data_IF_654458362621
#
_entry.id   IF_654458362621
#
_cell.length_a   1.000
_cell.length_b   1.000
_cell.length_c   1.000
_cell.angle_alpha   90.00
_cell.angle_beta   90.00
_cell.angle_gamma   90.00
#
_symmetry.space_group_name_H-M   'P 1'
#
loop_
_entity.id
_entity.type
_entity.pdbx_description
1 polymer ?
#
# COMPACT_ATOMS: atom_id res chain seq x y z
N UNK A 1 -16.57 -6.97 -7.19
CA UNK A 1 -15.47 -6.83 -6.25
C UNK A 1 -16.13 -7.81 -4.87
N UNK A 2 -17.63 -8.10 -4.68
CA UNK A 2 -17.97 -8.36 -3.74
C UNK A 2 -19.09 -9.42 -4.03
N UNK A 3 -18.83 -10.84 -3.45
CA UNK A 3 -19.60 -11.99 -3.99
C UNK A 3 -20.76 -12.00 -3.27
N UNK A 4 -21.56 -13.47 -3.85
CA UNK A 4 -23.09 -13.31 -3.40
C UNK A 4 -23.19 -13.27 -1.81
N UNK A 5 -22.13 -13.71 -1.27
CA UNK A 5 -22.03 -14.33 0.65
C UNK A 5 -21.42 -12.82 0.98
N UNK A 6 -21.26 -11.60 0.42
CA UNK A 6 -20.73 -10.36 1.02
C UNK A 6 -19.39 -10.29 1.18
N UNK A 7 -18.59 -11.65 0.75
CA UNK A 7 -17.34 -11.16 0.76
C UNK A 7 -16.15 -10.06 -0.19
N UNK A 8 -15.67 -9.64 0.61
CA UNK A 8 -14.44 -8.85 -0.21
C UNK A 8 -13.98 -9.22 -0.96
N UNK A 9 -13.63 -9.30 -2.06
CA UNK A 9 -12.27 -10.70 -2.90
C UNK A 9 -10.82 -9.11 -3.29
N UNK A 10 -10.45 -9.29 -3.55
CA UNK A 10 -8.78 -8.41 -3.97
C UNK A 10 -9.53 -7.12 -4.50
N UNK A 11 -9.56 -7.37 -5.60
CA UNK A 11 -10.47 -6.27 -6.43
C UNK A 11 -11.25 -5.06 -5.35
N UNK A 12 -12.06 -5.32 -4.51
CA UNK A 12 -12.68 -4.51 -3.12
C UNK A 12 -11.43 -3.89 -2.97
N UNK A 13 -10.55 -4.09 -2.45
CA UNK A 13 -9.56 -3.32 -1.58
C UNK A 13 -8.65 -2.64 -2.71
N UNK A 14 -8.21 -2.75 -4.20
CA UNK A 14 -7.58 -1.94 -4.94
C UNK A 14 -8.91 -0.97 -5.26
N UNK A 15 -9.93 -1.41 -5.55
CA UNK A 15 -10.75 -0.35 -6.00
C UNK A 15 -11.41 0.33 -4.57
N UNK A 16 -11.27 0.65 -3.33
CA UNK A 16 -11.03 0.97 -2.37
C UNK A 16 -9.94 2.29 -2.37
N UNK A 17 -8.82 2.03 -2.68
CA UNK A 17 -7.39 2.33 -2.83
C UNK A 17 -7.33 3.72 -3.94
N UNK A 18 -7.54 2.58 -4.99
CA UNK A 18 -7.94 3.58 -6.54
C UNK A 18 -9.12 5.04 -6.23
N UNK A 19 -10.25 4.70 -5.39
CA UNK A 19 -10.90 6.01 -5.15
C UNK A 19 -10.55 6.67 -3.83
N UNK A 20 -9.29 7.03 -3.39
CA UNK A 20 -9.01 7.39 -2.04
C UNK A 20 -8.95 8.63 -2.42
N UNK A 21 -9.53 9.52 -1.60
CA UNK A 21 -9.78 11.20 -2.06
C UNK A 21 -8.63 11.72 -2.35
N UNK A 22 -7.61 11.44 -2.02
CA UNK A 22 -5.91 11.42 -2.16
C UNK A 22 -5.19 10.37 -3.02
N UNK A 23 -4.79 10.64 -4.21
CA UNK A 23 -4.46 9.72 -4.97
C UNK A 23 -2.94 9.62 -5.37
N UNK A 24 -1.97 9.41 -5.23
CA UNK A 24 -0.48 9.48 -6.29
C UNK A 24 -0.62 8.55 -7.55
N UNK A 25 -0.65 8.96 -8.51
CA UNK A 25 -0.47 7.96 -9.73
C UNK A 25 0.50 8.26 -10.35
N UNK A 26 0.95 7.44 -11.23
CA UNK A 26 2.55 7.51 -12.43
C UNK A 26 1.70 7.16 -13.81
N UNK A 27 2.41 8.24 -14.85
CA UNK A 27 1.59 8.19 -16.27
C UNK A 27 3.25 8.05 -16.79
N UNK A 28 3.46 7.19 -17.68
CA UNK A 28 4.55 6.90 -18.33
C UNK A 28 4.13 7.86 -19.51
N UNK A 29 5.54 8.93 -19.82
CA UNK A 29 5.17 10.04 -21.15
C UNK A 29 6.07 9.67 -22.51
N UNK A 30 5.82 9.14 -23.06
CA UNK A 30 6.64 8.13 -24.05
C UNK A 30 7.43 7.21 -23.84
N UNK A 31 8.85 6.79 -23.74
CA UNK A 31 9.66 5.95 -23.33
C UNK A 31 10.72 6.46 -22.23
N UNK A 32 10.50 7.87 -22.12
CA UNK A 32 11.62 8.48 -21.24
C UNK A 32 10.93 8.65 -20.26
N UNK A 33 9.88 9.23 -19.91
CA UNK A 33 9.45 9.53 -18.66
C UNK A 33 8.48 9.02 -18.11
N UNK A 34 8.29 9.31 -17.00
CA UNK A 34 7.48 9.06 -15.68
C UNK A 34 7.21 10.42 -14.91
N UNK A 35 6.02 10.68 -15.18
CA UNK A 35 5.27 11.64 -14.21
C UNK A 35 4.65 11.20 -12.98
N UNK A 36 4.87 11.95 -12.05
CA UNK A 36 4.07 11.51 -11.27
C UNK A 36 2.98 12.77 -10.49
N UNK A 37 1.73 12.55 -10.22
CA UNK A 37 0.52 12.91 -10.15
C UNK A 37 0.31 12.82 -8.77
N UNK A 38 -0.37 13.48 -8.47
CA UNK A 38 -1.49 13.58 -7.36
C UNK A 38 -3.20 13.96 -7.72
N UNK A 39 -4.08 13.55 -7.29
CA UNK A 39 -5.59 13.72 -7.17
C UNK A 39 -5.89 13.96 -5.95
N UNK A 40 -6.74 15.46 -5.56
CA UNK A 40 -7.00 16.14 -4.36
C UNK A 40 -8.66 16.29 -4.94
N UNK A 41 -9.38 15.17 -4.03
CA UNK A 41 -10.67 15.18 -4.17
C UNK A 41 -11.30 16.23 -2.96
N UNK A 42 -10.36 16.50 -2.40
CA UNK A 42 -11.18 16.94 -0.94
C UNK A 42 -11.16 18.78 -1.44
N UNK A 43 -12.36 19.55 -0.61
CA UNK A 43 -13.04 20.33 -0.78
C UNK A 43 -11.62 21.48 -0.12
N UNK A 44 -10.88 21.08 0.28
CA UNK A 44 -9.96 22.13 0.37
C UNK A 44 -8.60 21.55 0.07
N UNK A 45 -7.15 22.99 0.49
CA UNK A 45 -5.71 22.73 -0.12
C UNK A 45 -5.35 21.44 0.83
N UNK A 46 -4.49 20.33 0.40
CA UNK A 46 -3.85 19.79 0.86
C UNK A 46 -1.74 20.24 0.69
N UNK A 47 -1.24 20.43 1.97
CA UNK A 47 -0.15 20.66 2.09
C UNK A 47 0.23 19.42 2.89
N UNK A 48 1.89 19.29 2.28
CA UNK A 48 2.48 17.96 2.74
C UNK A 48 3.90 18.03 1.88
N UNK A 49 4.37 16.91 2.48
CA UNK A 49 5.54 16.88 1.45
C UNK A 49 5.76 15.34 0.51
N UNK A 50 6.02 15.51 -0.62
CA UNK A 50 6.32 14.52 -1.16
C UNK A 50 7.55 13.63 -1.27
N UNK A 51 7.12 12.69 -0.93
CA UNK A 51 8.45 11.74 -0.73
C UNK A 51 8.38 10.55 -1.81
N UNK A 52 9.50 10.39 -3.08
CA UNK A 52 10.07 9.41 -3.75
C UNK A 52 11.06 8.89 -3.20
N UNK A 53 11.39 6.99 -3.61
CA UNK A 53 12.44 6.56 -3.21
C UNK A 53 12.40 5.68 -4.67
N UNK A 54 13.53 5.29 -5.07
CA UNK A 54 13.73 4.38 -5.51
C UNK A 54 14.50 3.42 -4.79
N UNK A 55 13.74 2.15 -4.71
CA UNK A 55 13.87 0.99 -3.18
C UNK A 55 14.26 0.01 -4.46
N UNK A 56 15.43 -1.43 -3.91
CA UNK A 56 15.07 -3.10 -3.86
C UNK A 56 14.19 -3.37 -3.35
N UNK A 57 13.29 -4.59 -4.09
CA UNK A 57 13.12 -5.78 -3.18
C UNK A 57 13.66 -6.23 -1.66
N UNK A 58 15.09 -5.78 -1.22
CA UNK A 58 15.96 -6.34 -0.86
C UNK A 58 15.42 -5.60 0.50
N UNK A 59 15.22 -3.84 0.41
CA UNK A 59 15.24 -3.32 1.05
C UNK A 59 15.90 -1.98 0.79
N UNK A 60 17.15 -1.74 -0.22
CA UNK A 60 18.16 -0.49 -0.40
C UNK A 60 17.19 0.25 -0.92
N UNK A 61 17.83 1.47 -0.35
CA UNK A 61 17.63 3.06 -1.10
C UNK A 61 18.61 3.02 -2.28
N UNK A 62 18.45 3.53 -3.07
CA UNK A 62 19.41 3.87 -4.55
C UNK A 62 19.15 5.39 -4.56
N UNK A 63 18.04 6.01 -4.66
CA UNK A 63 17.58 7.40 -4.83
C UNK A 63 16.34 8.11 -3.89
N UNK A 64 16.65 9.07 -3.18
CA UNK A 64 15.34 9.78 -2.60
C UNK A 64 15.38 11.18 -3.38
N UNK A 65 14.32 11.42 -3.21
CA UNK A 65 13.71 12.97 -3.37
C UNK A 65 12.64 13.55 -2.52
N UNK A 66 12.96 14.65 -1.86
CA UNK A 66 11.54 15.04 -1.58
C UNK A 66 11.53 16.65 -2.04
N UNK A 67 9.95 16.87 -1.87
CA UNK A 67 9.76 17.75 -2.51
C UNK A 67 8.43 18.90 -1.75
N UNK A 68 8.30 19.73 -0.88
CA UNK A 68 6.85 20.62 -0.38
C UNK A 68 5.99 20.91 -1.56
N UNK A 69 4.64 20.30 -1.05
CA UNK A 69 3.62 20.39 -2.41
C UNK A 69 2.78 20.97 -1.61
N UNK A 70 1.87 21.66 -2.26
CA UNK A 70 0.72 22.34 -2.23
C UNK A 70 -0.53 21.88 -3.34
N UNK A 71 -1.56 20.81 -2.87
CA UNK A 71 -2.58 20.68 -3.88
C UNK A 71 -4.02 21.04 -3.97
N UNK A 72 -4.52 21.97 -4.93
CA UNK A 72 -5.25 22.07 -4.66
C UNK A 72 -7.07 21.95 -4.88
N UNK A 73 -7.89 22.14 -4.04
CA UNK A 73 -9.04 21.47 -3.74
C UNK A 73 -9.86 20.87 -4.81
N UNK A 74 -10.58 19.36 -5.37
CA UNK A 74 -10.70 19.18 -6.78
C UNK A 74 -10.26 19.10 -7.67
N UNK A 75 -8.90 18.92 -7.73
CA UNK A 75 -8.09 18.70 -8.82
C UNK A 75 -6.54 17.99 -8.80
N UNK A 76 -6.43 18.10 -9.91
CA UNK A 76 -5.06 16.61 -10.46
C UNK A 76 -3.83 17.80 -10.65
N UNK A 77 -2.64 17.71 -10.05
CA UNK A 77 -1.63 18.39 -9.96
C UNK A 77 -0.23 16.90 -10.53
N UNK A 78 0.19 17.28 -11.71
CA UNK A 78 1.42 17.41 -11.98
C UNK A 78 2.46 17.41 -10.97
N UNK A 79 2.96 16.59 -9.60
CA UNK A 79 4.28 16.86 -8.98
C UNK A 79 5.73 16.64 -9.69
N UNK A 80 5.72 16.13 -10.48
CA UNK A 80 7.09 15.37 -10.73
C UNK A 80 7.16 14.81 -11.86
N UNK A 81 8.27 15.02 -12.76
CA UNK A 81 8.65 14.46 -14.06
C UNK A 81 10.08 13.73 -13.68
N UNK A 82 10.28 12.12 -13.86
CA UNK A 82 11.03 11.87 -13.15
C UNK A 82 11.92 11.38 -14.94
N UNK A 83 13.39 11.59 -15.37
CA UNK A 83 13.73 10.66 -16.32
C UNK A 83 14.34 9.68 -16.37
N UNK A 84 13.73 8.63 -17.03
CA UNK A 84 14.27 6.77 -16.52
C UNK A 84 15.94 6.58 -16.90
N UNK A 85 16.02 7.29 -17.90
CA UNK A 85 17.78 7.72 -18.67
C UNK A 85 18.57 8.03 -16.92
N UNK A 86 18.34 8.67 -16.82
CA UNK A 86 19.23 9.45 -15.54
C UNK A 86 19.27 8.90 -14.21
N UNK A 87 17.95 7.83 -14.45
CA UNK A 87 17.73 7.22 -13.10
C UNK A 87 18.68 6.02 -12.85
N UNK A 88 18.87 5.46 -13.53
CA UNK A 88 19.99 3.87 -13.90
C UNK A 88 18.35 2.91 -13.25
N UNK A 89 18.38 2.20 -13.62
CA UNK A 89 17.24 1.07 -13.09
C UNK A 89 17.66 -0.33 -13.49
N UNK A 90 18.00 -0.98 -12.39
CA UNK A 90 17.19 -2.79 -12.53
C UNK A 90 16.10 -3.08 -12.25
N UNK A 91 15.43 -3.64 -13.86
CA UNK A 91 13.78 -2.97 -13.96
C UNK A 91 13.39 -4.09 -12.75
N UNK A 92 14.27 -5.53 -12.94
CA UNK A 92 13.46 -6.71 -12.52
C UNK A 92 13.19 -7.19 -10.24
N UNK A 93 14.29 -6.14 -10.17
CA UNK A 93 14.17 -5.91 -8.76
C UNK A 93 14.05 -4.65 -7.81
N UNK A 94 13.95 -3.42 -8.73
CA UNK A 94 13.83 -2.23 -8.42
C UNK A 94 12.29 -1.70 -8.63
N UNK A 95 12.19 -0.44 -7.38
CA UNK A 95 10.75 0.17 -8.04
C UNK A 95 10.69 1.46 -7.41
N UNK A 96 9.35 2.21 -7.77
CA UNK A 96 9.87 3.57 -7.49
C UNK A 96 8.33 3.22 -6.42
N UNK A 97 8.90 4.17 -5.12
CA UNK A 97 8.01 4.24 -4.50
C UNK A 97 7.30 5.99 -3.54
N UNK A 98 6.19 6.57 -4.04
CA UNK A 98 5.62 7.31 -4.01
C UNK A 98 5.21 7.57 -3.02
N UNK A 99 5.01 8.85 -1.74
CA UNK A 99 4.55 8.94 -0.77
C UNK A 99 4.17 10.56 -0.72
N UNK A 100 2.65 11.23 -0.29
CA UNK A 100 1.98 12.22 0.32
C UNK A 100 2.34 12.28 1.61
N UNK A 101 3.13 12.73 2.56
CA UNK A 101 2.81 12.71 4.29
C UNK A 101 2.76 14.62 4.58
N UNK A 102 1.30 14.03 5.36
CA UNK A 102 0.69 15.48 5.62
C UNK A 102 0.53 15.70 7.14
N UNK A 103 1.51 16.63 8.36
CA UNK A 103 1.47 16.42 8.94
C UNK A 103 2.25 15.16 10.18
N UNK A 104 3.05 14.47 9.25
CA UNK A 104 3.93 13.33 9.88
C UNK A 104 3.09 12.32 9.24
N UNK A 105 2.11 12.22 8.49
CA UNK A 105 1.19 11.04 8.31
C UNK A 105 1.39 10.55 6.63
N UNK A 106 1.32 9.41 6.42
CA UNK A 106 1.13 9.05 5.01
C UNK A 106 0.11 8.69 5.24
N UNK A 107 -0.75 9.94 3.38
CA UNK A 107 -1.77 10.36 3.42
C UNK A 107 -2.39 9.26 2.04
N UNK A 108 -1.39 9.30 1.27
CA UNK A 108 -1.38 8.66 0.03
C UNK A 108 -0.18 7.58 0.10
N UNK A 109 0.26 6.42 -1.06
CA UNK A 109 0.69 6.42 -1.67
C UNK A 109 1.06 5.56 -2.80
N UNK A 110 2.24 5.53 -3.44
CA UNK A 110 1.60 4.13 -4.93
C UNK A 110 3.19 4.10 -4.91
N UNK A 111 2.72 2.59 -6.06
CA UNK A 111 4.33 1.99 -6.62
C UNK A 111 4.21 2.04 -7.65
N UNK A 112 5.68 2.14 -8.36
CA UNK A 112 5.87 1.88 -9.51
C UNK A 112 6.94 0.97 -9.92
N UNK A 113 6.52 -0.25 -10.73
CA UNK A 113 7.46 -1.68 -10.94
C UNK A 113 7.74 -1.19 -12.29
N UNK A 114 8.94 -1.57 -12.54
CA UNK A 114 9.68 -0.61 -13.93
C UNK A 114 9.53 -1.82 -14.66
N UNK A 115 8.94 -3.43 -14.20
CA UNK A 115 8.85 -4.13 -15.35
C UNK A 115 7.66 -5.19 -15.12
N UNK A 116 6.78 -6.11 -15.60
CA UNK A 116 5.70 -6.76 -15.59
C UNK A 116 5.99 -7.37 -13.91
N UNK A 117 4.69 -7.36 -13.67
CA UNK A 117 4.76 -7.75 -11.84
C UNK A 117 5.01 -9.48 -11.82
N UNK A 118 4.56 -10.20 -13.11
CA UNK A 118 4.98 -11.72 -13.25
C UNK A 118 6.57 -11.93 -13.33
N UNK A 119 7.40 -11.17 -13.96
CA UNK A 119 8.78 -11.31 -13.93
C UNK A 119 9.52 -10.88 -12.84
N UNK A 120 9.11 -10.17 -11.85
CA UNK A 120 10.06 -9.32 -11.22
C UNK A 120 10.18 -10.50 -10.04
N UNK A 121 11.31 -10.01 -9.11
CA UNK A 121 12.18 -11.61 -8.40
C UNK A 121 11.77 -10.47 -7.28
N UNK A 122 10.77 -11.13 -7.12
CA UNK A 122 10.46 -10.88 -4.76
C UNK A 122 12.14 -11.96 -4.24
N UNK A 123 11.97 -11.70 -3.61
CA UNK A 123 12.86 -12.25 -2.27
C UNK A 123 11.71 -12.57 -1.49
N UNK A 124 12.21 -13.78 -0.39
CA UNK A 124 11.67 -14.54 0.52
C UNK A 124 11.52 -13.89 1.76
N UNK A 125 10.09 -12.88 1.53
CA UNK A 125 9.97 -12.47 2.79
C UNK A 125 9.07 -13.00 4.51
N UNK A 126 9.67 -12.66 5.12
CA UNK A 126 9.42 -12.84 7.09
C UNK A 126 7.82 -11.32 7.29
N UNK A 127 6.92 -12.33 7.97
CA UNK A 127 5.91 -11.23 8.40
C UNK A 127 6.11 -11.36 9.75
N UNK A 128 6.00 -10.21 10.36
CA UNK A 128 5.87 -10.22 11.59
C UNK A 128 4.27 -9.68 12.02
N UNK A 129 3.88 -10.18 12.88
CA UNK A 129 2.76 -9.75 13.30
C UNK A 129 2.28 -9.43 14.84
N UNK A 130 1.21 -8.60 15.11
CA UNK A 130 0.95 -8.57 16.53
C UNK A 130 -0.51 -7.88 16.62
N UNK A 131 -1.27 -8.52 17.58
CA UNK A 131 -2.51 -8.20 17.59
C UNK A 131 -3.20 -7.52 18.95
N UNK A 132 -3.96 -6.48 18.71
CA UNK A 132 -4.09 -5.86 20.59
C UNK A 132 -5.94 -5.61 20.04
N UNK A 133 -5.88 -6.11 21.22
CA UNK A 133 -8.14 -5.19 21.25
C UNK A 133 -7.90 -4.39 21.75
N UNK A 134 -8.68 -3.31 20.97
CA UNK A 134 -8.82 -1.88 20.96
C UNK A 134 -9.87 -1.15 21.28
N UNK A 135 -10.90 -2.42 21.56
CA UNK A 135 -12.52 -1.94 21.37
C UNK A 135 -13.17 -3.32 22.09
N UNK A 136 -14.42 -3.05 22.54
CA UNK A 136 -15.26 -4.39 22.43
C UNK A 136 -15.50 -5.33 21.57
N UNK A 137 -15.56 -4.97 20.10
CA UNK A 137 -15.23 -6.08 19.10
C UNK A 137 -14.62 -5.98 18.11
N UNK A 138 -13.41 -5.40 18.69
CA UNK A 138 -12.66 -4.32 17.65
C UNK A 138 -11.18 -4.94 17.95
N UNK A 139 -10.34 -5.53 17.13
CA UNK A 139 -8.77 -5.74 17.11
C UNK A 139 -8.06 -5.30 16.14
N UNK A 140 -7.08 -4.74 16.20
CA UNK A 140 -5.71 -4.01 15.73
C UNK A 140 -4.85 -5.22 15.42
N UNK A 141 -4.97 -5.91 14.15
CA UNK A 141 -3.41 -6.49 13.53
C UNK A 141 -2.28 -5.42 12.92
N UNK A 142 -0.95 -5.34 13.34
CA UNK A 142 -0.49 -4.83 12.88
C UNK A 142 0.61 -5.79 12.21
N UNK A 143 1.37 -5.48 10.94
CA UNK A 143 1.87 -6.06 9.90
C UNK A 143 3.37 -5.58 9.48
N UNK A 144 4.42 -6.39 9.24
CA UNK A 144 5.49 -5.48 9.40
C UNK A 144 6.69 -6.66 8.46
N UNK A 145 7.25 -6.29 7.42
CA UNK A 145 8.17 -7.29 7.28
C UNK A 145 9.30 -6.94 6.80
N UNK A 146 10.55 -7.80 7.01
CA UNK A 146 12.17 -7.54 7.27
C UNK A 146 12.28 -7.07 5.80
N UNK A 147 11.56 -8.07 4.52
CA UNK A 147 11.95 -7.21 3.18
C UNK A 147 10.57 -6.51 2.41
N UNK A 148 10.59 -6.13 1.42
CA UNK A 148 9.47 -5.93 0.35
C UNK A 148 8.34 -7.47 0.53
N UNK A 149 7.31 -7.13 1.03
CA UNK A 149 6.21 -7.86 0.53
C UNK A 149 5.22 -7.44 -0.18
N UNK A 150 5.08 -8.47 -1.02
CA UNK A 150 3.92 -8.10 -2.22
C UNK A 150 2.50 -8.53 -1.44
N UNK A 151 1.53 -7.86 -1.62
CA UNK A 151 0.01 -8.91 -1.62
C UNK A 151 -0.16 -9.53 -0.62
N UNK A 152 0.19 -9.06 0.50
CA UNK A 152 0.26 -9.59 2.33
C UNK A 152 -1.39 -9.42 2.27
N UNK A 153 -1.91 -10.58 2.78
CA UNK A 153 -3.16 -11.70 2.66
C UNK A 153 -3.47 -11.48 3.99
N UNK A 154 -4.53 -11.02 4.34
CA UNK A 154 -5.07 -11.83 5.80
C UNK A 154 -5.98 -12.91 5.23
N UNK A 155 -6.17 -14.09 5.79
CA UNK A 155 -7.43 -14.61 5.45
C UNK A 155 -7.67 -15.41 6.36
N UNK A 156 -8.80 -15.87 6.77
CA UNK A 156 -9.85 -16.10 8.15
C UNK A 156 -10.31 -17.34 7.38
N UNK A 157 -10.79 -18.24 8.63
CA UNK A 157 -11.49 -19.52 8.27
C UNK A 157 -13.13 -19.07 7.68
N UNK A 158 -13.68 -20.15 7.72
CA UNK A 158 -15.73 -19.34 7.05
C UNK A 158 -16.14 -18.52 8.28
N UNK A 159 -15.11 -17.75 9.52
CA UNK A 159 -15.85 -17.12 10.18
C UNK A 159 -15.79 -15.48 9.31
N UNK A 160 -16.84 -15.16 9.48
CA UNK A 160 -16.99 -13.67 8.98
C UNK A 160 -16.47 -12.93 9.27
N UNK A 161 -15.77 -11.74 8.96
CA UNK A 161 -15.22 -10.59 9.94
C UNK A 161 -15.02 -9.55 8.71
N UNK A 162 -15.07 -7.99 9.05
CA UNK A 162 -14.70 -7.15 8.31
C UNK A 162 -13.13 -6.91 8.85
N UNK A 163 -12.20 -6.88 7.61
CA UNK A 163 -10.97 -6.50 7.33
C UNK A 163 -11.15 -4.44 7.04
N UNK A 164 -10.36 -3.60 7.73
CA UNK A 164 -10.20 -2.51 7.37
C UNK A 164 -9.27 -2.27 6.14
N UNK A 165 -9.02 -3.24 5.38
CA UNK A 165 -7.68 -3.17 4.35
C UNK A 165 -6.99 -4.79 4.33
N UNK A 166 -6.72 -5.10 3.12
CA UNK A 166 -6.26 -6.63 2.56
C UNK A 166 -5.60 -6.27 1.52
N UNK A 167 -4.65 -7.10 0.73
CA UNK A 167 -4.21 -7.47 0.18
C UNK A 167 -3.78 -6.14 -0.70
N UNK A 168 -2.36 -5.58 0.48
CA UNK A 168 -1.38 -4.52 0.07
C UNK A 168 -0.12 -4.99 0.42
N UNK A 169 0.86 -3.91 0.20
CA UNK A 169 2.28 -4.60 -0.03
C UNK A 169 2.84 -3.38 1.10
N UNK A 170 4.26 -3.95 1.53
CA UNK A 170 4.98 -3.97 2.57
C UNK A 170 6.47 -3.66 2.15
N UNK A 171 6.42 -2.27 2.67
CA UNK A 171 8.07 -2.09 2.10
C UNK A 171 9.02 -2.33 3.62
N UNK A 172 10.41 -1.99 3.87
CA UNK A 172 10.85 -2.89 5.13
C UNK A 172 10.69 -1.68 5.80
N UNK A 173 10.48 -1.64 7.31
CA UNK A 173 10.14 -1.17 8.01
C UNK A 173 8.67 -0.62 8.35
N UNK A 174 8.18 -0.43 7.09
CA UNK A 174 6.49 0.12 6.94
C UNK A 174 5.95 -1.00 8.26
N UNK A 175 5.01 -0.44 8.66
CA UNK A 175 4.28 -1.06 9.41
C UNK A 175 2.65 -0.79 9.22
N UNK A 176 1.65 -1.71 8.56
CA UNK A 176 0.66 -1.61 8.41
C UNK A 176 -0.90 -1.89 9.24
N UNK A 177 -1.37 -0.85 9.86
CA UNK A 177 -2.56 -1.62 10.99
C UNK A 177 -3.94 -1.73 10.49
N UNK A 178 -4.13 -2.99 10.65
CA UNK A 178 -5.73 -3.49 10.23
C UNK A 178 -6.45 -4.00 10.95
N UNK A 179 -7.56 -3.14 10.69
CA UNK A 179 -9.07 -2.94 11.82
C UNK A 179 -9.37 -4.45 11.63
N UNK A 180 -9.84 -5.49 12.28
CA UNK A 180 -10.37 -7.22 12.42
C UNK A 180 -11.46 -6.76 13.19
N UNK A 181 -12.92 -6.72 12.37
CA UNK A 181 -14.48 -6.53 13.21
C UNK A 181 -14.79 -7.69 13.38
N UNK A 182 -15.44 -8.96 14.11
CA UNK A 182 -15.87 -9.89 13.85
C UNK A 182 -17.21 -9.74 13.77
N UNK A 183 -17.57 -10.25 12.96
CA UNK A 183 -19.46 -10.76 12.57
C UNK A 183 -19.98 -11.31 13.58
N UNK A 184 -19.60 -12.13 14.42
CA UNK A 184 -20.29 -12.78 15.47
C UNK A 184 -19.05 -12.95 16.65
N UNK A 185 -19.39 -11.78 17.97
CA UNK A 185 -18.57 -11.90 18.72
C UNK A 185 -18.30 -13.11 19.80
N UNK A 186 -19.15 -14.23 19.66
CA UNK A 186 -19.23 -15.58 20.37
C UNK A 186 -18.08 -16.13 19.49
N UNK A 187 -17.80 -16.14 18.47
CA UNK A 187 -16.91 -16.42 17.37
C UNK A 187 -15.34 -16.11 17.66
N UNK A 188 -15.11 -14.87 18.08
CA UNK A 188 -14.39 -13.52 18.36
C UNK A 188 -12.93 -14.52 18.37
N UNK A 189 -12.42 -15.32 19.69
CA UNK A 189 -11.16 -16.45 19.84
C UNK A 189 -11.22 -17.50 18.55
N UNK A 190 -11.94 -17.59 18.06
CA UNK A 190 -11.83 -18.86 16.99
C UNK A 190 -11.66 -18.34 15.69
N UNK A 191 -12.28 -17.03 15.36
CA UNK A 191 -11.55 -15.99 14.20
C UNK A 191 -9.65 -16.43 14.55
N UNK A 192 -9.97 -15.18 15.60
CA UNK A 192 -8.78 -14.99 16.21
C UNK A 192 -7.40 -16.00 15.81
N UNK A 193 -7.72 -17.72 16.22
CA UNK A 193 -6.80 -18.60 16.27
C UNK A 193 -7.17 -19.31 14.79
N UNK A 194 -8.19 -18.66 13.47
CA UNK A 194 -7.62 -18.96 12.27
C UNK A 194 -6.54 -18.14 11.50
N UNK A 195 -6.40 -16.88 11.60
CA UNK A 195 -5.75 -15.97 11.27
C UNK A 195 -4.79 -16.43 10.68
N UNK A 196 -4.62 -16.48 9.25
CA UNK A 196 -3.35 -16.99 8.32
C UNK A 196 -2.83 -15.51 8.02
N UNK A 197 -1.50 -15.14 7.61
CA UNK A 197 -0.70 -13.60 6.92
C UNK A 197 0.10 -14.46 6.48
N UNK A 198 0.05 -13.88 5.28
CA UNK A 198 0.81 -14.68 4.00
C UNK A 198 1.00 -13.58 2.72
N UNK A 199 2.24 -13.26 2.22
CA UNK A 199 2.51 -12.50 1.49
C UNK A 199 2.40 -13.72 0.06
N UNK A 200 2.88 -12.94 -1.47
CA UNK A 200 2.67 -13.65 -2.51
C UNK A 200 4.34 -14.44 -2.50
N UNK A 201 5.54 -13.55 -1.79
CA UNK A 201 6.45 -14.07 -1.62
C UNK A 201 7.37 -14.60 -0.15
N UNK A 202 6.22 -15.02 0.80
CA UNK A 202 6.53 -15.94 1.80
C UNK A 202 6.66 -16.98 1.29
#
# INVERSE_FOLDING_TARGET
>A
MIDYYLNRKIAYYWVKRAFSPLLITFIEVGKEYLNVWLVNDLLHDVKGKLLLSKMDFWGKTSWIKEKDVTILPNSSTRLERINFLDLGVNKKSEFLWARLEVMGETKAENRYFFFPWADLIFPKCKLRTEIKRIGEAEHKLIISSDIYARLVKIKTNEIKCRLSDNYFDLTPGEKREVIIEPSDLKKEKELLASLSINALNT
#
